data_IF_998516381924
#
_entry.id   IF_998516381924
#
_cell.length_a   1.000
_cell.length_b   1.000
_cell.length_c   1.000
_cell.angle_alpha   90.00
_cell.angle_beta   90.00
_cell.angle_gamma   90.00
#
_symmetry.space_group_name_H-M   'P 1'
#
loop_
_entity.id
_entity.type
_entity.pdbx_description
1 polymer ?
#
# COMPACT_ATOMS: atom_id res chain seq x y z
N UNK A 1 -7.64 -18.14 -2.86
CA UNK A 1 -7.51 -17.33 -4.23
C UNK A 1 -8.29 -15.99 -3.47
N UNK A 2 -8.82 -16.16 -2.68
CA UNK A 2 -9.84 -14.78 -1.95
C UNK A 2 -8.37 -14.03 -1.16
N UNK A 3 -7.34 -14.65 -0.73
CA UNK A 3 -5.98 -13.88 -0.09
C UNK A 3 -5.22 -13.34 -1.04
N UNK A 4 -5.12 -13.90 -2.54
CA UNK A 4 -4.57 -13.67 -3.26
C UNK A 4 -4.57 -11.98 -4.42
N UNK A 5 -5.91 -11.43 -3.48
CA UNK A 5 -6.61 -10.08 -3.85
C UNK A 5 -6.21 -9.44 -3.12
N UNK A 6 -5.55 -9.63 -1.97
CA UNK A 6 -4.86 -8.46 -1.32
C UNK A 6 -3.52 -7.92 -1.77
N UNK A 7 -2.96 -8.65 -2.66
CA UNK A 7 -1.44 -7.82 -3.99
C UNK A 7 -2.51 -7.71 -5.27
N UNK A 8 -3.47 -8.66 -5.97
CA UNK A 8 -4.11 -8.54 -6.88
C UNK A 8 -5.51 -6.94 -7.35
N UNK A 9 -5.24 -6.89 -6.34
CA UNK A 9 -6.70 -5.48 -6.14
C UNK A 9 -6.22 -4.48 -4.66
N UNK A 10 -5.71 -3.27 -5.41
CA UNK A 10 -5.86 -2.14 -4.54
C UNK A 10 -6.38 -1.92 -3.95
N UNK A 11 -7.75 -1.41 -4.87
CA UNK A 11 -9.53 -0.85 -4.17
C UNK A 11 -9.78 -2.41 -2.77
N UNK A 12 -9.32 -3.71 -3.70
CA UNK A 12 -10.07 -4.59 -2.57
C UNK A 12 -9.30 -4.57 -0.96
N UNK A 13 -8.11 -4.23 -1.12
CA UNK A 13 -7.16 -4.20 -0.11
C UNK A 13 -7.47 -2.82 1.00
N UNK A 14 -7.91 -1.56 0.20
CA UNK A 14 -8.20 -0.70 1.14
C UNK A 14 -10.19 -0.82 1.73
N UNK A 15 -10.54 -1.52 0.99
CA UNK A 15 -12.03 -2.07 1.16
C UNK A 15 -11.73 -2.71 2.24
N UNK A 16 -11.02 -3.72 2.65
CA UNK A 16 -10.48 -4.86 3.32
C UNK A 16 -10.19 -3.76 5.00
N UNK A 17 -8.77 -3.41 4.20
CA UNK A 17 -8.71 -2.06 5.85
C UNK A 17 -9.70 -1.20 6.46
N UNK A 18 -10.52 -0.59 5.43
CA UNK A 18 -11.53 0.16 5.89
C UNK A 18 -12.64 -0.80 6.76
N UNK A 19 -13.33 -1.48 6.69
CA UNK A 19 -13.80 -2.74 7.07
C UNK A 19 -13.61 -3.27 8.50
N UNK A 20 -12.39 -3.37 8.26
CA UNK A 20 -11.67 -3.27 10.14
C UNK A 20 -10.83 -2.31 10.46
N UNK A 21 -10.84 -1.22 10.28
CA UNK A 21 -10.19 -0.32 11.09
C UNK A 21 -8.81 -0.45 10.90
N UNK A 22 -8.20 -1.21 9.79
CA UNK A 22 -7.03 -0.81 9.42
C UNK A 22 -6.43 0.44 8.96
N UNK A 23 -5.20 1.12 9.58
CA UNK A 23 -4.50 2.19 9.29
C UNK A 23 -4.26 1.88 7.73
N UNK A 24 -4.58 3.04 7.38
CA UNK A 24 -3.84 3.77 5.79
C UNK A 24 -4.34 4.91 5.69
N UNK A 25 -3.71 5.11 4.10
CA UNK A 25 -4.01 6.82 3.31
C UNK A 25 -4.96 6.77 3.36
N UNK A 26 -6.25 8.11 3.85
CA UNK A 26 -7.78 8.11 3.18
C UNK A 26 -7.46 8.12 1.84
N UNK A 27 -8.27 7.10 1.47
CA UNK A 27 -8.14 7.13 0.23
C UNK A 27 -9.91 7.11 -0.49
N UNK A 28 -10.07 6.93 -2.33
CA UNK A 28 -11.15 6.87 -2.65
C UNK A 28 -10.80 5.92 -3.97
N UNK A 29 -11.71 5.04 -4.15
CA UNK A 29 -12.10 4.25 -5.15
C UNK A 29 -12.92 5.02 -6.30
N UNK A 30 -12.17 5.00 -7.58
CA UNK A 30 -13.12 6.14 -8.94
C UNK A 30 -12.72 4.69 -9.76
N UNK A 31 -14.36 4.85 -10.41
CA UNK A 31 -14.02 4.36 -11.73
C UNK A 31 -14.57 5.22 -12.86
N UNK A 32 -14.89 5.98 -12.22
CA UNK A 32 -15.45 7.31 -13.51
C UNK A 32 -14.96 9.13 -12.64
N UNK A 33 -14.48 9.36 -14.20
CA UNK A 33 -13.72 10.84 -13.76
C UNK A 33 -14.70 12.00 -12.92
N UNK A 34 -15.87 11.67 -12.76
CA UNK A 34 -16.99 12.66 -11.81
C UNK A 34 -16.45 12.21 -10.51
N UNK A 35 -16.23 10.80 -10.11
CA UNK A 35 -15.47 10.70 -8.80
C UNK A 35 -14.27 11.40 -8.58
N UNK A 36 -13.43 11.35 -9.37
CA UNK A 36 -11.90 12.08 -9.30
C UNK A 36 -12.49 13.56 -8.57
N UNK A 37 -13.13 14.52 -9.96
CA UNK A 37 -13.11 15.23 -9.37
C UNK A 37 -13.70 16.02 -8.21
N UNK A 38 -14.53 15.12 -7.59
CA UNK A 38 -15.37 15.38 -5.98
C UNK A 38 -14.43 15.03 -5.33
N UNK A 39 -13.25 14.27 -5.69
CA UNK A 39 -12.01 13.76 -4.50
C UNK A 39 -11.04 14.90 -4.40
N UNK A 40 -10.79 15.62 -5.79
CA UNK A 40 -9.83 16.50 -5.71
C UNK A 40 -10.17 17.92 -5.15
N UNK A 41 -11.65 18.16 -5.05
CA UNK A 41 -12.19 19.50 -4.19
C UNK A 41 -12.10 19.62 -2.81
N UNK A 42 -11.49 18.64 -2.03
CA UNK A 42 -11.59 18.47 -0.61
C UNK A 42 -10.21 17.64 -0.77
N UNK A 43 -9.12 17.52 -1.27
CA UNK A 43 -8.25 16.85 -0.84
C UNK A 43 -6.86 17.60 -1.09
N UNK A 44 -5.86 17.92 -0.56
CA UNK A 44 -4.50 18.69 -0.78
C UNK A 44 -3.64 17.60 -1.47
N UNK A 45 -3.10 18.07 -2.26
CA UNK A 45 -1.85 17.63 -2.77
C UNK A 45 -0.47 17.78 -2.06
N UNK A 46 0.59 16.57 -2.65
CA UNK A 46 0.31 15.42 -3.56
C UNK A 46 -0.60 14.68 -3.17
N UNK A 47 -0.88 13.93 -3.96
CA UNK A 47 -2.44 12.88 -4.03
C UNK A 47 -1.14 11.74 -5.61
N UNK A 48 -1.76 10.54 -4.37
CA UNK A 48 -0.88 8.74 -5.10
C UNK A 48 -2.23 8.62 -5.62
N UNK A 49 -1.98 8.62 -7.02
CA UNK A 49 -2.79 7.58 -8.17
C UNK A 49 -2.66 6.43 -8.13
N UNK A 50 -3.13 5.25 -8.03
CA UNK A 50 -3.00 3.86 -8.30
C UNK A 50 -3.88 3.29 -9.62
N UNK A 51 -3.17 2.53 -10.35
CA UNK A 51 -3.83 1.42 -11.32
C UNK A 51 -4.36 0.66 -10.14
N UNK A 52 -5.53 -0.08 -10.42
CA UNK A 52 -6.22 -1.00 -9.49
C UNK A 52 -5.36 -2.41 -10.16
N UNK A 53 -5.27 -3.30 -9.55
CA UNK A 53 -4.54 -4.77 -10.46
C UNK A 53 -3.07 -4.85 -10.35
N UNK A 54 -2.54 -5.85 -11.02
CA UNK A 54 -1.33 -5.87 -10.79
C UNK A 54 -0.78 -4.80 -12.06
N UNK A 55 0.04 -4.36 -11.95
CA UNK A 55 1.05 -3.01 -12.72
C UNK A 55 2.53 -3.18 -12.76
N UNK A 56 2.66 -4.38 -12.49
CA UNK A 56 4.33 -4.34 -12.28
C UNK A 56 5.13 -3.31 -11.71
N UNK A 57 4.45 -2.60 -10.79
CA UNK A 57 5.30 -1.33 -10.22
C UNK A 57 5.18 -0.03 -10.77
N UNK A 58 4.44 0.10 -12.30
CA UNK A 58 4.48 0.96 -12.73
C UNK A 58 2.84 1.89 -12.82
N UNK A 59 2.09 1.07 -12.16
CA UNK A 59 0.40 1.57 -11.68
C UNK A 59 0.56 2.76 -10.99
N UNK A 60 1.78 3.20 -9.89
CA UNK A 60 1.59 4.06 -8.78
C UNK A 60 2.35 5.12 -9.19
N UNK A 61 1.81 6.74 -8.99
CA UNK A 61 2.21 7.94 -9.33
C UNK A 61 1.80 8.72 -8.75
N UNK A 62 2.92 9.23 -7.87
CA UNK A 62 2.87 11.02 -6.68
C UNK A 62 2.58 12.04 -8.03
N UNK A 63 1.34 12.48 -8.04
CA UNK A 63 1.10 13.38 -8.53
C UNK A 63 0.93 15.26 -7.76
N UNK A 64 1.62 16.04 -8.22
CA UNK A 64 2.03 17.38 -7.36
C UNK A 64 0.87 18.48 -8.22
N UNK A 65 0.33 18.00 -8.80
CA UNK A 65 -1.07 18.86 -9.78
C UNK A 65 -2.22 18.27 -9.94
N UNK A 66 -3.33 18.58 -9.60
CA UNK A 66 -4.47 18.35 -10.02
C UNK A 66 -4.18 17.89 -11.76
N UNK A 67 -3.78 18.56 -12.52
CA UNK A 67 -4.10 18.10 -13.81
C UNK A 67 -3.23 17.30 -14.15
N UNK A 68 -1.87 15.93 -13.37
CA UNK A 68 -1.48 15.29 -13.32
C UNK A 68 -2.46 14.49 -13.08
N UNK A 69 -2.96 14.46 -11.86
CA UNK A 69 -4.37 13.66 -11.23
C UNK A 69 -5.05 12.71 -12.80
N UNK A 70 -5.84 14.33 -12.98
CA UNK A 70 -6.81 13.64 -14.16
C UNK A 70 -5.92 13.18 -15.11
N UNK A 71 -4.85 13.65 -15.44
CA UNK A 71 -4.60 13.41 -16.83
C UNK A 71 -4.22 11.41 -16.48
N UNK A 72 -3.58 10.96 -15.58
CA UNK A 72 -3.06 10.01 -15.56
C UNK A 72 -4.64 9.12 -15.11
N UNK A 73 -5.50 9.34 -14.63
CA UNK A 73 -6.95 8.92 -14.39
C UNK A 73 -7.17 8.64 -15.32
N UNK A 74 -7.47 9.77 -16.40
CA UNK A 74 -7.93 9.61 -17.68
C UNK A 74 -7.21 7.99 -18.64
N UNK A 75 -6.05 8.50 -18.31
CA UNK A 75 -5.05 6.78 -18.80
C UNK A 75 -5.54 5.93 -18.45
N UNK A 76 -5.77 5.72 -17.01
CA UNK A 76 -6.32 4.44 -16.22
C UNK A 76 -7.80 4.16 -17.10
N UNK A 77 -8.31 4.97 -17.08
CA UNK A 77 -9.74 4.53 -17.67
C UNK A 77 -9.84 4.16 -18.56
N UNK A 78 -8.92 4.38 -19.92
CA UNK A 78 -9.01 4.18 -21.05
C UNK A 78 -8.10 2.56 -21.43
N UNK A 79 -7.66 2.21 -20.56
CA UNK A 79 -7.29 0.96 -20.06
C UNK A 79 -5.17 1.03 -20.12
N UNK A 80 -4.57 2.04 -19.95
CA UNK A 80 -3.53 1.80 -20.53
C UNK A 80 -2.37 1.06 -19.81
N UNK A 81 -3.41 0.16 -18.11
CA UNK A 81 -2.43 -0.72 -17.64
C UNK A 81 -3.01 -2.33 -17.58
N UNK A 82 -4.24 -2.70 -18.22
CA UNK A 82 -4.71 -3.50 -18.86
C UNK A 82 -5.64 -4.24 -17.95
N UNK A 83 -5.07 -3.95 -16.65
CA UNK A 83 -5.59 -4.86 -15.62
C UNK A 83 -6.89 -4.31 -14.92
N UNK A 84 -7.82 -3.09 -15.28
CA UNK A 84 -8.59 -2.48 -14.93
C UNK A 84 -8.73 -1.34 -15.14
N UNK A 85 -9.84 -0.40 -15.53
CA UNK A 85 -10.34 0.54 -15.66
C UNK A 85 -10.99 1.42 -14.09
N UNK A 86 -10.22 0.94 -12.90
CA UNK A 86 -10.83 1.45 -11.44
C UNK A 86 -9.34 1.94 -11.42
N UNK A 87 -9.73 2.83 -10.46
CA UNK A 87 -8.36 3.35 -9.69
C UNK A 87 -8.53 3.41 -8.40
N UNK A 88 -7.25 3.97 -7.55
CA UNK A 88 -7.69 4.51 -6.01
C UNK A 88 -6.75 5.32 -5.98
N UNK A 89 -6.94 6.82 -4.94
CA UNK A 89 -6.78 7.92 -5.57
C UNK A 89 -6.56 8.09 -3.39
N UNK A 90 -5.47 8.19 -3.56
CA UNK A 90 -4.54 8.38 -2.18
C UNK A 90 -3.97 9.86 -1.63
N UNK A 91 -4.43 10.23 -0.43
CA UNK A 91 -3.02 11.51 0.39
C UNK A 91 -1.89 10.60 0.11
N UNK A 92 -0.55 11.67 0.27
CA UNK A 92 0.12 11.48 0.35
C UNK A 92 0.58 11.31 1.74
N UNK A 93 1.27 10.08 1.93
CA UNK A 93 1.87 9.69 3.33
C UNK A 93 3.53 10.14 3.41
N UNK A 94 3.64 11.16 3.89
CA UNK A 94 4.82 12.11 4.46
C UNK A 94 5.12 10.70 5.91
N UNK A 95 6.43 10.20 5.99
CA UNK A 95 6.90 9.46 6.75
C UNK A 95 8.20 8.59 6.11
N UNK A 96 8.39 7.60 6.56
CA UNK A 96 9.40 6.42 6.55
C UNK A 96 9.30 5.27 6.13
N UNK A 97 9.30 4.43 4.66
CA UNK A 97 8.67 3.52 4.18
C UNK A 97 9.39 1.95 5.25
N UNK A 98 8.56 1.11 5.47
CA UNK A 98 9.41 0.12 5.94
C UNK A 98 8.99 -1.32 5.35
N UNK A 99 9.66 -2.22 5.01
CA UNK A 99 9.02 -3.76 4.75
C UNK A 99 9.33 -4.07 5.48
N UNK A 100 7.52 -4.83 5.98
CA UNK A 100 8.00 -5.95 7.08
C UNK A 100 7.40 -7.57 6.67
N UNK A 101 8.46 -7.93 7.01
CA UNK A 101 8.00 -9.88 6.53
C UNK A 101 7.79 -11.16 7.74
N UNK A 102 6.86 -11.57 6.77
CA UNK A 102 5.87 -13.05 8.10
C UNK A 102 5.54 -14.29 7.24
N UNK A 103 6.11 -14.78 7.77
CA UNK A 103 5.70 -16.32 7.23
C UNK A 103 4.26 -16.94 7.99
N UNK A 104 3.37 -17.09 6.96
CA UNK A 104 2.23 -16.83 7.81
C UNK A 104 1.26 -18.47 7.53
N UNK A 105 0.90 -19.03 8.35
CA UNK A 105 0.01 -20.58 8.24
C UNK A 105 -1.31 -20.48 8.94
N UNK A 106 -1.61 -21.70 9.07
CA UNK A 106 -3.04 -21.73 9.59
C UNK A 106 -2.97 -21.63 11.31
N UNK A 107 -2.35 -21.72 11.67
CA UNK A 107 -2.06 -21.62 13.34
C UNK A 107 -1.12 -20.30 13.71
N UNK A 108 -0.59 -19.79 12.62
CA UNK A 108 -0.69 -17.80 13.08
C UNK A 108 0.59 -17.77 11.97
N UNK A 109 1.51 -16.91 12.87
CA UNK A 109 2.71 -16.02 11.79
C UNK A 109 3.69 -16.59 12.75
N UNK A 110 4.48 -16.32 12.10
CA UNK A 110 6.05 -16.02 12.35
C UNK A 110 6.73 -14.72 11.82
N UNK A 111 7.25 -14.04 12.58
CA UNK A 111 8.42 -12.69 11.89
C UNK A 111 9.89 -13.26 11.35
N UNK A 112 9.80 -13.25 10.18
CA UNK A 112 10.67 -12.72 9.43
C UNK A 112 12.07 -12.12 9.26
N UNK A 113 11.83 -10.57 9.01
CA UNK A 113 12.27 -9.25 9.36
C UNK A 113 12.08 -8.63 8.84
N UNK A 114 12.86 -7.35 8.60
CA UNK A 114 12.32 -5.74 8.60
C UNK A 114 13.41 -5.32 7.56
N UNK A 115 13.09 -4.41 6.35
CA UNK A 115 14.01 -3.84 5.75
C UNK A 115 13.56 -2.19 5.70
N UNK A 116 14.73 -1.61 5.35
CA UNK A 116 14.28 0.10 4.73
C UNK A 116 14.86 -0.14 3.38
N UNK A 117 14.45 0.46 2.26
CA UNK A 117 15.01 0.75 0.97
C UNK A 117 15.19 2.07 0.41
N UNK A 118 16.38 2.02 -0.20
CA UNK A 118 16.71 3.63 -0.36
C UNK A 118 16.37 3.62 -1.64
N UNK A 119 14.82 4.24 -1.75
CA UNK A 119 14.35 4.25 -3.69
C UNK A 119 14.79 5.80 -4.23
N UNK A 120 15.17 6.62 -3.90
CA UNK A 120 15.37 7.84 -3.97
C UNK A 120 17.54 8.34 -4.42
N UNK A 121 16.96 8.90 -5.30
CA UNK A 121 18.28 8.86 -6.45
C UNK A 121 19.28 9.26 -5.94
N UNK A 122 19.04 10.87 -4.97
CA UNK A 122 19.64 11.46 -4.07
C UNK A 122 19.35 11.20 -2.65
N UNK A 123 20.74 12.02 -1.95
CA UNK A 123 20.35 11.79 -0.58
C UNK A 123 19.34 12.48 0.15
N UNK A 124 19.02 11.93 1.55
CA UNK A 124 18.24 12.74 2.24
C UNK A 124 16.96 12.38 1.71
N UNK A 125 16.60 11.11 1.06
CA UNK A 125 15.39 10.50 0.77
C UNK A 125 15.04 11.50 -0.95
N UNK A 126 15.98 11.99 -1.28
CA UNK A 126 15.22 13.17 -2.33
C UNK A 126 15.54 12.73 -3.88
N UNK A 127 14.62 13.33 -4.97
CA UNK A 127 14.91 13.23 -6.36
C UNK A 127 13.59 11.99 -6.89
N UNK A 128 14.16 11.72 -7.83
CA UNK A 128 12.87 10.70 -8.70
C UNK A 128 13.33 9.28 -7.69
N UNK A 129 12.07 8.33 -8.00
CA UNK A 129 12.68 7.24 -7.32
C UNK A 129 13.46 6.23 -8.49
N UNK A 130 13.71 5.59 -7.67
CA UNK A 130 14.35 4.39 -8.73
C UNK A 130 14.05 3.16 -8.63
N UNK A 131 15.01 2.03 -9.03
CA UNK A 131 14.31 0.59 -8.61
C UNK A 131 14.63 0.01 -6.92
N UNK A 132 15.76 1.12 -6.68
CA UNK A 132 16.04 0.37 -5.43
C UNK A 132 17.85 0.92 -6.03
N UNK A 133 18.32 1.92 -4.30
CA UNK A 133 19.46 2.15 -4.72
C UNK A 133 20.47 0.96 -3.85
N UNK A 134 19.98 0.60 -2.59
CA UNK A 134 20.41 -0.24 -2.02
C UNK A 134 19.46 -0.76 -0.71
N UNK A 135 19.54 -1.69 0.15
CA UNK A 135 18.25 -1.50 1.09
C UNK A 135 19.26 -2.53 2.54
N UNK A 136 18.95 -2.33 3.68
CA UNK A 136 19.48 -2.71 4.74
C UNK A 136 18.86 -3.34 5.84
N UNK A 137 18.67 -4.69 6.68
CA UNK A 137 18.13 -5.28 7.13
C UNK A 137 18.74 -5.28 8.47
N UNK A 138 18.32 -5.34 9.81
CA UNK A 138 17.11 -5.16 10.34
C UNK A 138 16.97 -3.85 10.13
N UNK A 139 15.67 -3.14 9.89
CA UNK A 139 14.85 -1.70 9.61
C UNK A 139 15.21 -0.98 11.24
N UNK A 140 16.00 -0.22 11.53
CA UNK A 140 15.90 0.03 12.90
C UNK A 140 15.08 1.10 13.56
N UNK A 141 14.04 1.61 12.69
CA UNK A 141 13.32 2.64 13.21
C UNK A 141 12.06 1.50 13.61
N UNK A 142 12.22 -0.22 13.47
CA UNK A 142 10.96 -0.82 13.52
C UNK A 142 11.73 -1.19 15.37
N UNK A 143 11.14 -0.52 16.32
CA UNK A 143 11.41 -0.99 17.79
C UNK A 143 10.49 -1.95 17.87
N UNK A 144 10.48 -2.71 19.13
CA UNK A 144 9.86 -3.38 19.96
C UNK A 144 8.52 -2.49 19.89
N UNK A 145 8.24 -1.31 20.16
CA UNK A 145 6.86 -0.90 20.53
C UNK A 145 6.30 -0.79 18.93
N UNK A 146 7.15 -0.40 17.72
CA UNK A 146 6.56 -0.33 16.64
C UNK A 146 6.06 -1.20 16.40
N UNK A 147 6.61 -2.45 16.56
CA UNK A 147 6.40 -4.16 15.67
C UNK A 147 5.27 -4.28 16.71
N UNK A 148 4.49 -4.03 17.86
CA UNK A 148 3.50 -4.29 18.63
C UNK A 148 2.48 -3.23 17.98
N UNK A 149 2.53 -2.55 17.87
CA UNK A 149 1.89 -1.38 16.83
C UNK A 149 1.45 -2.46 15.30
N UNK A 150 2.30 -2.50 14.53
CA UNK A 150 2.05 -3.51 13.31
C UNK A 150 1.33 -4.51 13.46
N UNK A 151 1.70 -5.34 14.37
CA UNK A 151 1.01 -6.75 15.00
C UNK A 151 -0.41 -6.38 15.15
N UNK A 152 -0.95 -5.53 16.48
CA UNK A 152 -2.06 -5.53 16.65
C UNK A 152 -2.76 -4.24 15.55
N UNK A 153 -2.43 -3.05 15.05
CA UNK A 153 -3.20 -2.20 14.25
C UNK A 153 -3.52 -2.95 12.52
N UNK A 154 -2.50 -4.15 12.11
CA UNK A 154 -2.27 -4.17 11.06
C UNK A 154 -2.19 -5.26 10.53
N UNK A 155 -1.38 -6.48 10.85
CA UNK A 155 -1.83 -7.56 10.97
C UNK A 155 -2.41 -8.65 11.30
N UNK A 156 -2.92 -8.62 12.66
CA UNK A 156 -3.53 -9.40 13.32
C UNK A 156 -5.03 -9.09 12.69
N UNK A 157 -5.88 -7.67 12.28
CA UNK A 157 -6.85 -7.65 11.62
C UNK A 157 -6.95 -8.11 10.32
N UNK A 158 -5.76 -8.13 9.80
CA UNK A 158 -6.27 -8.84 8.26
C UNK A 158 -6.01 -10.04 8.23
N UNK A 159 -5.20 -10.35 9.13
CA UNK A 159 -5.56 -12.00 8.84
C UNK A 159 -6.81 -12.88 9.74
N UNK A 160 -7.33 -12.03 10.46
CA UNK A 160 -8.69 -12.40 11.31
C UNK A 160 -9.49 -11.94 10.50
N UNK A 161 -9.49 -11.13 9.34
CA UNK A 161 -10.65 -10.62 8.13
C UNK A 161 -10.62 -11.70 7.21
N UNK A 162 -9.22 -12.24 6.58
CA UNK A 162 -9.04 -13.26 5.79
C UNK A 162 -10.30 -14.42 6.01
N UNK A 163 -9.61 -15.15 7.77
CA UNK A 163 -9.94 -15.84 7.86
C UNK A 163 -11.39 -16.03 8.40
N UNK A 164 -12.01 -14.60 8.81
CA UNK A 164 -13.58 -14.64 8.53
C UNK A 164 -14.23 -14.79 7.27
N UNK A 165 -13.61 -14.98 5.88
CA UNK A 165 -14.33 -14.86 4.73
C UNK A 165 -13.73 -16.30 4.18
N UNK A 166 -13.16 -17.40 5.13
CA UNK A 166 -13.25 -18.94 4.80
C UNK A 166 -11.68 -18.92 3.89
N UNK A 167 -10.89 -18.01 3.79
CA UNK A 167 -9.70 -17.78 3.19
C UNK A 167 -8.69 -17.60 4.14
N UNK A 168 -7.59 -18.42 4.91
CA UNK A 168 -6.89 -18.30 5.77
C UNK A 168 -5.84 -18.21 4.75
N UNK A 169 -4.93 -17.49 5.58
CA UNK A 169 -3.25 -17.35 4.24
C UNK A 169 -2.48 -18.19 4.47
N UNK A 170 -1.76 -18.66 3.80
CA UNK A 170 -0.41 -19.52 4.16
C UNK A 170 0.58 -19.32 3.09
N UNK A 171 2.20 -18.82 3.60
CA UNK A 171 2.79 -18.22 2.87
C UNK A 171 4.01 -17.28 3.14
N UNK A 172 4.87 -16.00 2.31
CA UNK A 172 5.26 -15.00 2.85
C UNK A 172 4.46 -14.04 2.52
N UNK A 173 3.84 -13.25 3.86
CA UNK A 173 3.22 -11.82 3.59
C UNK A 173 4.27 -10.80 4.27
N UNK A 174 4.28 -9.97 3.05
CA UNK A 174 5.01 -8.81 2.93
C UNK A 174 4.23 -7.80 3.05
N UNK A 175 4.03 -6.40 3.90
CA UNK A 175 3.58 -5.48 4.27
C UNK A 175 4.07 -4.28 3.98
N UNK A 176 4.11 -3.66 2.81
CA UNK A 176 4.40 -2.02 3.01
C UNK A 176 4.48 -1.56 3.65
N UNK A 177 4.88 -0.50 4.49
CA UNK A 177 4.57 0.62 5.52
C UNK A 177 4.97 1.56 5.45
N UNK A 178 4.11 2.68 5.88
CA UNK A 178 4.29 3.84 5.86
C UNK A 178 4.35 4.48 7.91
N UNK A 179 5.82 5.10 8.18
CA UNK A 179 6.00 5.26 10.14
C UNK A 179 5.70 6.69 9.82
N UNK A 180 4.91 7.13 10.25
CA UNK A 180 4.36 8.83 10.48
C UNK A 180 4.42 8.97 12.05
N UNK A 181 5.02 9.45 12.44
CA UNK A 181 4.77 9.85 13.65
C UNK A 181 5.03 9.13 15.06
N UNK A 182 5.64 7.61 14.69
CA UNK A 182 6.16 6.07 15.12
C UNK A 182 4.41 5.24 15.22
N UNK A 183 3.38 5.78 14.35
CA UNK A 183 2.68 5.07 14.09
C UNK A 183 2.50 4.42 12.45
N UNK A 184 2.03 3.14 12.41
CA UNK A 184 2.41 2.48 10.90
C UNK A 184 0.64 2.56 10.28
N UNK A 185 1.15 2.74 8.95
CA UNK A 185 0.40 3.01 8.24
C UNK A 185 0.40 2.01 6.95
N UNK A 186 -0.78 1.01 6.61
CA UNK A 186 -0.44 0.31 5.69
C UNK A 186 -0.60 0.84 4.11
N UNK A 187 0.35 0.26 3.55
CA UNK A 187 0.74 1.12 1.96
C UNK A 187 0.52 0.31 1.19
N UNK A 188 0.63 -1.00 0.74
CA UNK A 188 0.37 -1.95 0.29
C UNK A 188 0.63 -3.67 0.74
N UNK A 189 0.08 -4.67 0.15
CA UNK A 189 0.77 -6.53 0.75
C UNK A 189 1.16 -6.74 -0.46
N UNK A 190 2.51 -7.72 -0.43
CA UNK A 190 2.80 -8.40 -1.82
C UNK A 190 2.17 -10.09 -0.69
N UNK A 191 1.85 -10.63 -1.32
CA UNK A 191 1.95 -12.52 -1.31
C UNK A 191 2.10 -13.66 -1.99
N UNK A 192 3.15 -13.88 -1.15
CA UNK A 192 4.05 -14.91 -2.10
C UNK A 192 4.43 -16.40 -1.16
N UNK A 193 4.24 -17.48 -1.99
CA UNK A 193 4.72 -18.59 -2.16
C UNK A 193 4.98 -19.29 -3.33
#
# INVERSE_FOLDING_TARGET
KYAAKLEGSKAFMKNLCLQNKIPTAKFKICNKRSQVMNFLKRSKLPIVVKADGLAAGKGVVICKTKKTVINISNEIFKGKFESSKKLVLEEFLEGEEVSYFLIVDNYGYKFFGTAQDHKRVYENDKGPNTGGMGAYSPAPIVTKKLEKKILLKIINPTLKALKKKGSSYSGFLYAGLMIKNGEPYLIEYNIRM
#
